data_IF_822647118046
#
_entry.id   IF_822647118046
#
_cell.length_a   1.000
_cell.length_b   1.000
_cell.length_c   1.000
_cell.angle_alpha   90.00
_cell.angle_beta   90.00
_cell.angle_gamma   90.00
#
_symmetry.space_group_name_H-M   'P 1'
#
loop_
_entity.id
_entity.type
_entity.pdbx_description
1 polymer ?
#
# COMPACT_ATOMS: atom_id res chain seq x y z
N UNK A 1 10.39 -39.66 -0.92
CA UNK A 1 10.95 -38.48 -1.38
C UNK A 1 11.77 -38.32 -2.81
N UNK A 2 12.29 -38.83 -3.37
CA UNK A 2 13.07 -38.39 -4.66
C UNK A 2 11.94 -38.16 -5.66
N UNK A 3 11.03 -39.04 -6.34
CA UNK A 3 9.72 -38.83 -6.90
C UNK A 3 9.42 -37.84 -6.72
N UNK A 4 9.02 -37.33 -5.32
CA UNK A 4 8.42 -35.72 -5.65
C UNK A 4 9.20 -34.59 -6.30
N UNK A 5 10.38 -34.48 -5.98
CA UNK A 5 11.33 -33.63 -6.21
C UNK A 5 11.42 -33.82 -7.31
N UNK A 6 11.15 -35.42 -8.55
CA UNK A 6 11.66 -35.33 -9.78
C UNK A 6 10.09 -34.79 -10.97
N UNK A 7 8.99 -34.57 -9.79
CA UNK A 7 8.09 -33.92 -10.25
C UNK A 7 8.11 -32.94 -10.34
N UNK A 8 8.38 -32.04 -8.95
CA UNK A 8 8.50 -30.40 -9.14
C UNK A 8 9.31 -30.08 -9.86
N UNK A 9 11.01 -30.44 -10.16
CA UNK A 9 11.56 -30.44 -11.19
C UNK A 9 11.17 -30.06 -12.46
N UNK A 10 10.13 -31.01 -12.99
CA UNK A 10 9.75 -31.50 -14.47
C UNK A 10 8.44 -30.32 -14.26
N UNK A 11 7.37 -29.93 -13.81
CA UNK A 11 7.01 -28.90 -14.02
C UNK A 11 7.29 -27.36 -13.58
N UNK A 12 8.48 -27.19 -13.23
CA UNK A 12 9.26 -25.77 -13.22
C UNK A 12 10.17 -26.38 -14.88
N UNK A 13 10.39 -27.12 -14.89
CA UNK A 13 10.90 -26.74 -16.68
C UNK A 13 9.96 -26.27 -17.29
N UNK A 14 8.89 -27.10 -17.63
CA UNK A 14 7.60 -26.99 -18.39
C UNK A 14 7.11 -25.63 -18.57
N UNK A 15 7.03 -25.02 -17.22
CA UNK A 15 6.86 -23.60 -16.75
C UNK A 15 8.11 -22.63 -17.34
N UNK A 16 9.12 -22.90 -17.47
CA UNK A 16 10.13 -21.73 -17.81
C UNK A 16 10.36 -21.90 -19.62
N UNK A 17 9.40 -23.15 -20.43
CA UNK A 17 9.52 -23.45 -21.53
C UNK A 17 8.44 -22.66 -22.12
N UNK A 18 7.89 -22.27 -21.51
CA UNK A 18 6.38 -22.18 -22.09
C UNK A 18 6.10 -20.48 -21.84
N UNK A 19 6.82 -19.42 -22.92
CA UNK A 19 6.48 -17.86 -22.79
C UNK A 19 5.33 -17.60 -22.12
N UNK A 20 4.24 -18.10 -22.02
CA UNK A 20 3.16 -17.50 -21.90
C UNK A 20 2.59 -17.82 -20.59
N UNK A 21 3.15 -19.48 -20.34
CA UNK A 21 3.66 -19.36 -18.56
C UNK A 21 4.12 -18.91 -17.49
N UNK A 22 5.56 -18.59 -18.30
CA UNK A 22 6.07 -17.52 -17.56
C UNK A 22 5.97 -16.18 -17.45
N UNK A 23 4.81 -15.43 -18.45
CA UNK A 23 4.20 -14.35 -18.39
C UNK A 23 3.22 -14.64 -17.20
N UNK A 24 2.27 -15.30 -17.06
CA UNK A 24 0.97 -15.24 -15.96
C UNK A 24 1.70 -15.59 -14.46
N UNK A 25 2.83 -16.56 -14.65
CA UNK A 25 3.09 -16.77 -13.44
C UNK A 25 4.31 -15.22 -12.71
N UNK A 26 4.50 -14.75 -13.06
CA UNK A 26 5.60 -13.39 -13.45
C UNK A 26 4.14 -11.98 -13.16
N UNK A 27 3.24 -12.41 -13.71
CA UNK A 27 2.14 -11.47 -13.24
C UNK A 27 1.50 -11.51 -12.27
N UNK A 28 1.11 -13.04 -11.61
CA UNK A 28 0.46 -13.34 -10.70
C UNK A 28 1.55 -12.95 -9.64
N UNK A 29 2.84 -13.34 -9.27
CA UNK A 29 3.28 -13.13 -8.11
C UNK A 29 3.87 -11.32 -8.38
N UNK A 30 3.36 -10.49 -9.56
CA UNK A 30 3.82 -9.15 -9.13
C UNK A 30 2.95 -8.41 -8.97
N UNK A 31 1.55 -8.91 -9.44
CA UNK A 31 0.42 -8.44 -8.87
C UNK A 31 0.05 -7.70 -7.12
N UNK A 32 0.34 -8.55 -6.50
CA UNK A 32 -0.01 -8.47 -5.09
C UNK A 32 1.34 -7.67 -4.74
N UNK A 33 2.63 -7.12 -4.70
CA UNK A 33 3.75 -6.68 -5.21
C UNK A 33 3.20 -4.93 -5.58
N UNK A 34 2.71 -4.93 -6.55
CA UNK A 34 2.72 -3.55 -7.09
C UNK A 34 1.15 -2.86 -6.36
N UNK A 35 0.15 -3.76 -6.04
CA UNK A 35 -0.80 -3.27 -5.49
C UNK A 35 -0.02 -2.60 -3.76
N UNK A 36 0.92 -3.51 -3.06
CA UNK A 36 1.04 -3.14 -1.54
C UNK A 36 1.95 -1.99 -1.98
N UNK A 37 2.83 -1.68 -2.80
CA UNK A 37 3.84 -0.39 -3.33
C UNK A 37 2.72 0.75 -3.41
N UNK A 38 1.05 0.68 -4.60
CA UNK A 38 1.14 1.91 -4.70
C UNK A 38 0.27 2.21 -3.54
N UNK A 39 -0.37 0.74 -2.83
CA UNK A 39 -0.72 1.26 -1.36
C UNK A 39 -0.49 1.66 -0.45
N UNK A 40 0.50 1.51 0.19
CA UNK A 40 1.50 1.98 0.99
C UNK A 40 1.92 3.60 0.59
N UNK A 41 2.66 4.15 -0.37
CA UNK A 41 2.84 4.74 -0.98
C UNK A 41 1.96 5.62 -0.82
N UNK A 42 0.63 5.94 -1.01
CA UNK A 42 -0.78 6.54 -1.54
C UNK A 42 -0.92 6.89 0.21
N UNK A 43 -0.83 6.04 1.21
CA UNK A 43 -1.22 6.16 2.13
C UNK A 43 -0.13 6.29 3.53
N UNK A 44 1.14 6.39 2.79
CA UNK A 44 2.29 7.35 4.18
C UNK A 44 2.33 8.25 4.55
N UNK A 45 1.77 9.12 3.89
CA UNK A 45 1.68 10.43 4.25
C UNK A 45 0.34 11.48 3.28
N UNK A 46 -1.00 11.09 4.09
CA UNK A 46 -2.33 11.74 3.14
C UNK A 46 -3.01 12.91 3.33
N UNK A 47 -2.01 13.68 4.41
CA UNK A 47 -2.23 14.93 4.69
C UNK A 47 -0.88 15.97 4.46
N UNK A 48 -0.42 15.35 3.31
CA UNK A 48 1.14 16.25 3.08
C UNK A 48 -0.11 17.68 2.33
N UNK A 49 1.06 18.59 2.42
CA UNK A 49 0.68 19.89 1.57
C UNK A 49 0.28 19.71 -0.10
N UNK A 50 1.01 18.86 -0.80
CA UNK A 50 0.76 18.48 -1.60
C UNK A 50 -0.45 17.76 -2.47
N UNK A 51 -0.71 16.63 -1.42
CA UNK A 51 -1.90 15.49 -1.54
C UNK A 51 -3.26 16.62 -1.29
N UNK A 52 -2.68 17.48 -0.19
CA UNK A 52 -4.17 18.50 0.52
C UNK A 52 -4.27 19.74 -0.12
N UNK A 53 -3.91 19.49 -0.97
CA UNK A 53 -3.86 21.37 -1.79
C UNK A 53 -5.16 21.83 -2.69
N UNK A 54 -5.92 20.63 -2.97
CA UNK A 54 -7.17 20.30 -3.96
C UNK A 54 -7.88 20.03 -2.82
N UNK A 55 -8.21 20.21 -1.54
CA UNK A 55 -9.23 19.83 -0.74
C UNK A 55 -9.65 21.41 -0.02
N UNK A 56 -11.00 21.16 -0.65
CA UNK A 56 -11.46 22.97 -0.23
C UNK A 56 -11.96 22.75 1.13
N UNK A 57 -11.08 23.29 2.56
CA UNK A 57 -11.54 23.24 3.39
C UNK A 57 -12.62 24.40 3.84
N UNK A 58 -13.82 23.71 4.15
CA UNK A 58 -15.15 24.86 4.36
C UNK A 58 -15.15 25.66 5.87
N UNK A 59 -14.76 25.22 7.00
CA UNK A 59 -13.82 25.58 8.11
C UNK A 59 -13.28 24.81 8.91
N UNK A 60 -12.11 25.82 9.60
CA UNK A 60 -11.24 25.37 10.71
C UNK A 60 -11.16 26.13 11.07
N UNK A 61 -11.15 25.50 13.04
CA UNK A 61 -10.69 26.26 14.13
C UNK A 61 -9.37 26.48 14.10
N UNK A 62 -9.04 27.86 14.42
CA UNK A 62 -7.94 28.43 14.95
C UNK A 62 -7.90 28.36 16.41
N UNK A 63 -8.56 28.33 17.10
CA UNK A 63 -8.45 28.79 18.57
C UNK A 63 -7.42 28.51 19.31
N UNK A 64 -6.76 29.16 20.28
CA UNK A 64 -5.45 28.81 20.91
C UNK A 64 -6.33 28.60 22.26
N UNK A 65 -5.55 27.88 22.86
CA UNK A 65 -5.97 26.69 23.99
C UNK A 65 -6.45 27.73 24.89
N UNK A 66 -6.84 27.77 25.82
CA UNK A 66 -7.55 28.55 27.42
C UNK A 66 -7.04 27.55 28.55
N UNK A 67 -6.63 27.80 29.55
CA UNK A 67 -6.82 27.16 30.49
C UNK A 67 -7.85 27.79 31.43
N UNK A 68 -8.81 26.80 31.79
CA UNK A 68 -10.16 26.67 32.53
C UNK A 68 -9.87 25.69 33.81
N UNK A 69 -9.58 25.79 35.00
CA UNK A 69 -10.05 25.12 35.88
C UNK A 69 -8.47 24.04 35.97
N UNK A 70 -7.24 24.09 35.20
CA UNK A 70 -6.36 23.16 34.90
C UNK A 70 -6.44 22.61 33.64
N UNK A 71 -7.87 22.58 33.05
CA UNK A 71 -7.73 22.05 32.02
C UNK A 71 -7.27 22.99 30.95
N UNK A 72 -6.44 22.41 29.50
CA UNK A 72 -6.33 23.43 28.34
C UNK A 72 -7.57 23.26 27.37
N UNK A 73 -8.29 24.25 26.87
CA UNK A 73 -9.32 23.99 26.18
C UNK A 73 -9.57 24.45 24.83
N UNK A 74 -9.86 24.23 24.21
CA UNK A 74 -10.00 25.10 22.25
C UNK A 74 -11.48 25.00 22.55
N UNK A 75 -11.87 26.80 22.80
CA UNK A 75 -13.24 26.87 23.03
C UNK A 75 -13.38 27.63 21.64
N UNK A 76 -13.73 27.19 20.60
CA UNK A 76 -14.45 28.33 19.19
C UNK A 76 -15.22 27.83 18.61
#
# INVERSE_FOLDING_TARGET
MKNIWKIIKNDFQHISTNVVAVVLVIGLCALPSLYAWFNIFSNWNPYEEEATSNLKIAVVSKDQPVTVSRLELCIG
#
